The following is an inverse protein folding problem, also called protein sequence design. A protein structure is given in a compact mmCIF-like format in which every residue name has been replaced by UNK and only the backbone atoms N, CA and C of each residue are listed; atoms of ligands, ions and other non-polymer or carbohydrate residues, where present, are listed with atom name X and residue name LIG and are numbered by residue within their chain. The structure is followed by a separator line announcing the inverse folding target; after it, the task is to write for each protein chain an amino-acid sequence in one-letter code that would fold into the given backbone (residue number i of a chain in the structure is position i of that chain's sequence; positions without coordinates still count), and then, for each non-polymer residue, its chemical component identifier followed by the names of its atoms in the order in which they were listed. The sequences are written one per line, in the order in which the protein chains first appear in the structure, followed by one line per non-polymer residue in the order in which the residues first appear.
data_IF_989961189347
#
_entry.id   IF_989961189347
#
_cell.length_a   1.000
_cell.length_b   1.000
_cell.length_c   1.000
_cell.angle_alpha   90.00
_cell.angle_beta   90.00
_cell.angle_gamma   90.00
#
_symmetry.space_group_name_H-M   'P 1'
#
loop_
_entity.id
_entity.type
_entity.pdbx_description
1 polymer ?
#
# COMPACT_ATOMS: atom_id res chain seq x y z
N UNK A 1 10.34 -6.53 10.98
CA UNK A 1 8.77 -6.12 11.41
C UNK A 1 7.70 -7.06 10.66
N UNK A 2 6.53 -6.98 11.26
CA UNK A 2 5.52 -7.87 10.08
C UNK A 2 4.94 -7.15 8.86
N UNK A 3 5.22 -8.49 7.78
CA UNK A 3 4.36 -7.85 6.39
C UNK A 3 3.49 -6.97 6.46
N UNK A 4 2.58 -6.49 7.16
CA UNK A 4 1.46 -6.62 7.79
C UNK A 4 0.97 -5.15 6.70
N UNK A 5 -0.35 -5.34 6.23
CA UNK A 5 -1.18 -3.85 5.70
C UNK A 5 -1.33 -2.87 7.05
N UNK A 6 -0.64 -1.95 7.18
CA UNK A 6 -0.63 -0.88 8.29
C UNK A 6 -2.20 -0.49 9.01
N UNK A 7 -3.14 -0.33 7.78
CA UNK A 7 -4.30 -0.28 7.99
C UNK A 7 -5.40 -1.14 8.95
N UNK A 8 -5.75 -2.04 7.76
CA UNK A 8 -6.29 -3.84 8.59
C UNK A 8 -5.16 -3.50 9.26
N UNK A 9 -4.32 -4.00 9.31
CA UNK A 9 -3.57 -5.01 10.43
C UNK A 9 -3.77 -6.31 10.44
N UNK A 10 -4.57 -6.99 9.45
CA UNK A 10 -4.85 -8.19 9.25
C UNK A 10 -4.38 -9.05 7.82
N UNK A 11 -4.63 -8.70 6.62
CA UNK A 11 -3.73 -8.47 5.56
C UNK A 11 -2.13 -8.34 5.30
N UNK A 12 -1.34 -9.05 4.51
CA UNK A 12 0.05 -8.69 4.23
C UNK A 12 -0.19 -7.66 3.41
N UNK A 13 0.92 -6.73 3.33
CA UNK A 13 0.89 -5.31 2.21
C UNK A 13 1.34 -6.21 0.90
N UNK A 14 0.69 -5.79 0.06
CA UNK A 14 1.07 -6.12 -1.34
C UNK A 14 0.41 -5.20 -2.38
N UNK A 15 0.93 -3.71 -2.19
CA UNK A 15 0.02 -2.56 -3.11
C UNK A 15 0.95 -1.58 -2.81
N UNK A 16 1.81 -1.10 -3.74
CA UNK A 16 2.79 -0.06 -4.16
C UNK A 16 2.20 0.48 -4.93
N UNK A 17 2.38 1.93 -3.85
CA UNK A 17 2.18 3.30 -4.33
C UNK A 17 2.76 4.23 -5.34
N UNK A 18 2.35 4.48 -6.43
CA UNK A 18 3.17 5.11 -7.95
C UNK A 18 2.53 7.01 -7.74
N UNK A 19 3.62 7.55 -7.63
CA UNK A 19 4.94 7.75 -8.13
C UNK A 19 6.63 7.21 -6.91
N UNK A 20 5.40 7.70 -5.66
CA UNK A 20 6.49 7.51 -4.47
C UNK A 20 7.12 6.10 -3.99
N UNK A 21 6.57 5.01 -4.64
CA UNK A 21 7.02 3.59 -4.26
C UNK A 21 7.02 2.88 -3.10
N UNK A 22 6.62 3.34 -1.72
CA UNK A 22 6.05 3.21 -0.66
C UNK A 22 5.16 1.72 -0.43
N UNK A 23 5.76 0.76 0.45
CA UNK A 23 4.71 -0.40 0.59
C UNK A 23 4.18 -0.84 1.54
N UNK A 24 2.76 -0.39 1.81
CA UNK A 24 2.70 -0.38 3.24
C UNK A 24 1.55 -0.81 3.76
N UNK A 25 0.34 -1.11 2.90
CA UNK A 25 -0.91 -1.96 2.59
C UNK A 25 -0.53 -2.56 1.38
N UNK A 26 -2.23 -3.19 2.14
CA UNK A 26 -2.94 -4.37 1.47
C UNK A 26 -3.46 -3.88 0.05
N UNK A 27 -3.95 -4.61 -1.01
CA UNK A 27 -4.96 -3.87 -2.30
C UNK A 27 -6.20 -3.89 -1.82
N UNK A 28 -6.92 -4.18 -1.01
CA UNK A 28 -7.83 -3.67 -0.03
C UNK A 28 -8.28 -2.45 0.87
N UNK A 29 -6.89 -2.34 0.94
CA UNK A 29 -7.40 -0.98 1.87
C UNK A 29 -6.47 0.29 1.07
N UNK A 30 -5.71 -0.23 0.35
CA UNK A 30 -5.46 0.98 -0.61
C UNK A 30 -6.28 1.63 -2.12
N UNK A 31 -7.64 0.56 -1.90
CA UNK A 31 -8.75 1.53 -2.86
C UNK A 31 -9.16 2.31 -2.33
N UNK A 32 -9.05 2.92 -1.22
CA UNK A 32 -9.58 3.64 -0.32
C UNK A 32 -9.12 5.29 0.03
N UNK A 33 -7.23 5.01 -0.42
CA UNK A 33 -6.55 6.06 -0.30
C UNK A 33 -6.53 6.99 -1.72
N UNK A 34 -6.72 8.20 -1.28
CA UNK A 34 -5.94 9.21 -2.57
C UNK A 34 -4.35 9.85 -2.27
N UNK A 35 -3.75 9.25 -0.92
CA UNK A 35 -2.76 9.86 -0.49
C UNK A 35 -1.90 8.31 -0.03
N UNK A 36 -0.42 8.67 -0.39
CA UNK A 36 0.01 7.85 0.43
C UNK A 36 0.60 8.09 1.87
N UNK A 37 0.33 6.97 2.91
CA UNK A 37 0.13 7.57 4.42
C UNK A 37 1.40 7.31 4.76
N UNK A 38 2.44 7.40 4.16
CA UNK A 38 4.06 7.80 4.92
C UNK A 38 4.37 9.01 4.61
N UNK A 39 4.10 9.08 2.93
CA UNK A 39 4.93 10.18 2.42
C UNK A 39 3.78 11.53 2.26
N UNK A 40 2.30 10.77 2.35
CA UNK A 40 1.11 11.96 1.87
C UNK A 40 1.44 12.24 0.32
N UNK A 41 2.09 11.98 -0.24
CA UNK A 41 2.04 11.87 -1.73
C UNK A 41 1.11 11.80 -2.20
N UNK A 42 0.49 12.10 -3.19
CA UNK A 42 -0.97 11.99 -3.87
C UNK A 42 -0.23 10.41 -5.04
N UNK A 43 -1.59 9.37 -4.69
CA UNK A 43 -1.50 8.22 -5.26
C UNK A 43 -2.50 7.80 -6.68
N UNK A 44 -1.08 8.18 -7.84
CA UNK A 44 -1.87 8.23 -9.31
C UNK A 44 -1.79 6.90 -9.82
N UNK A 45 -1.31 5.65 -9.47
CA UNK A 45 -1.56 4.35 -9.68
C UNK A 45 -0.87 3.62 -8.28
N UNK A 46 -1.72 2.24 -8.24
CA UNK A 46 -1.74 1.36 -7.39
C UNK A 46 -1.20 -0.31 -8.24
N UNK A 47 -0.33 -0.83 -7.71
CA UNK A 47 -0.09 -1.80 -8.03
C UNK A 47 0.31 -3.19 -7.53
N UNK A 48 -0.21 -3.89 -7.69
CA UNK A 48 -0.70 -5.28 -6.83
C UNK A 48 1.11 -6.25 -7.09
N UNK A 49 1.40 -6.46 -5.93
CA UNK A 49 2.87 -7.40 -6.01
C UNK A 49 2.52 -8.54 -5.67
N UNK A 50 3.44 -9.20 -6.43
CA UNK A 50 3.45 -10.65 -5.99
C UNK A 50 4.87 -10.95 -5.62
N UNK A 51 4.90 -11.78 -4.35
CA UNK A 51 6.14 -12.13 -3.64
C UNK A 51 6.11 -13.46 -4.02
N UNK A 52 7.36 -14.42 -4.50
CA UNK A 52 7.64 -15.62 -4.39
C UNK A 52 7.84 -16.28 -2.87
#
# INVERSE_FOLDING_TARGET
MPDICVICLEQEYNAVFVPCGHMCCCTTCSSHLTNCPLCRHRIEQVVKTFRH
#
